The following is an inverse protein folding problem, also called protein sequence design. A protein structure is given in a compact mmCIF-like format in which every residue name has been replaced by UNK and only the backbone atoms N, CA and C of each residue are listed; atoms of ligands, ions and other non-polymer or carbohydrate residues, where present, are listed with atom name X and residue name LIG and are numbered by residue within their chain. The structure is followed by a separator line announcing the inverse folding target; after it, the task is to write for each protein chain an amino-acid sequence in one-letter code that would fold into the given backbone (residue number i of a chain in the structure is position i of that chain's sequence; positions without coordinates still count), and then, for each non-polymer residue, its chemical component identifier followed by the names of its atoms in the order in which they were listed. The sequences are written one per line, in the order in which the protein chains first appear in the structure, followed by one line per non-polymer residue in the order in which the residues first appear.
data_IF_341332958118
#
_entry.id   IF_341332958118
#
_cell.length_a   1.000
_cell.length_b   1.000
_cell.length_c   1.000
_cell.angle_alpha   90.00
_cell.angle_beta   90.00
_cell.angle_gamma   90.00
#
_symmetry.space_group_name_H-M   'P 1'
#
loop_
_entity.id
_entity.type
_entity.pdbx_description
1 polymer ?
#
# COMPACT_ATOMS: atom_id res chain seq x y z
N UNK A 1 -62.59 -16.02 29.53
CA UNK A 1 -61.62 -16.40 29.68
C UNK A 1 -60.30 -15.52 28.93
N UNK A 2 -59.82 -15.11 29.23
CA UNK A 2 -59.01 -14.28 27.74
C UNK A 2 -57.64 -14.78 28.32
N UNK A 3 -56.92 -15.31 27.21
CA UNK A 3 -55.98 -16.07 26.92
C UNK A 3 -54.90 -15.00 26.38
N UNK A 4 -54.06 -14.34 27.08
CA UNK A 4 -53.22 -13.15 26.25
C UNK A 4 -51.53 -14.21 25.99
N UNK A 5 -51.34 -13.74 24.42
CA UNK A 5 -50.48 -14.95 23.80
C UNK A 5 -49.18 -13.36 24.05
N UNK A 6 -48.17 -13.65 24.62
CA UNK A 6 -47.53 -12.57 24.53
C UNK A 6 -46.32 -12.47 23.26
N UNK A 7 -46.56 -12.14 22.12
CA UNK A 7 -45.61 -11.97 20.63
C UNK A 7 -44.27 -11.40 21.18
N UNK A 8 -43.33 -12.14 21.64
CA UNK A 8 -42.08 -11.85 21.75
C UNK A 8 -41.44 -11.65 19.93
N UNK A 9 -41.39 -9.69 20.11
CA UNK A 9 -40.95 -9.69 18.56
C UNK A 9 -39.39 -10.10 17.90
N UNK A 10 -39.95 -10.71 17.14
CA UNK A 10 -38.76 -11.25 15.90
C UNK A 10 -38.50 -10.38 15.38
N UNK A 11 -37.77 -9.54 15.18
CA UNK A 11 -37.77 -8.06 13.85
C UNK A 11 -37.51 -9.11 12.26
N UNK A 12 -38.60 -9.87 11.41
CA UNK A 12 -38.73 -10.15 10.75
C UNK A 12 -37.87 -9.02 9.62
N UNK A 13 -37.17 -9.53 8.85
CA UNK A 13 -36.49 -8.68 7.57
C UNK A 13 -38.12 -8.70 6.51
N UNK A 14 -38.68 -7.56 6.61
CA UNK A 14 -39.22 -7.20 5.46
C UNK A 14 -38.95 -7.59 3.98
N UNK A 15 -39.44 -8.71 3.63
CA UNK A 15 -39.22 -8.96 2.22
C UNK A 15 -40.18 -8.67 1.36
N UNK A 16 -40.28 -7.50 0.30
CA UNK A 16 -41.85 -7.56 -0.56
C UNK A 16 -41.26 -8.99 -1.67
N UNK A 17 -42.86 -9.61 -1.12
CA UNK A 17 -43.26 -10.70 -1.67
C UNK A 17 -44.17 -10.05 -2.48
N UNK A 18 -44.13 -9.69 -3.72
CA UNK A 18 -44.76 -9.71 -5.00
C UNK A 18 -45.93 -11.19 -5.28
N UNK A 19 -47.23 -11.29 -4.77
CA UNK A 19 -48.03 -12.13 -5.24
C UNK A 19 -48.02 -12.02 -6.57
N UNK A 20 -47.25 -12.96 -7.59
CA UNK A 20 -48.28 -13.24 -8.55
C UNK A 20 -49.31 -13.78 -8.71
N UNK A 21 -50.52 -12.75 -9.07
CA UNK A 21 -52.33 -13.38 -9.32
C UNK A 21 -52.10 -14.20 -10.67
N UNK A 22 -52.17 -15.25 -10.45
CA UNK A 22 -52.50 -16.35 -11.61
C UNK A 22 -53.64 -15.09 -12.46
N UNK A 23 -53.20 -15.55 -13.97
CA UNK A 23 -54.42 -14.39 -14.86
C UNK A 23 -55.21 -15.80 -15.10
N UNK A 24 -56.29 -15.03 -14.59
CA UNK A 24 -57.01 -16.08 -14.64
C UNK A 24 -57.91 -16.08 -16.46
N UNK A 25 -58.10 -17.59 -16.90
CA UNK A 25 -58.48 -17.99 -17.68
C UNK A 25 -60.11 -18.03 -18.23
N UNK A 26 -59.29 -16.66 -19.23
CA UNK A 26 -60.73 -16.37 -19.98
C UNK A 26 -60.30 -15.26 -20.97
N UNK A 27 -59.81 -15.77 -22.26
CA UNK A 27 -59.74 -15.80 -23.43
C UNK A 27 -58.30 -14.74 -23.95
N UNK A 28 -57.29 -15.21 -23.61
CA UNK A 28 -55.95 -15.08 -24.60
C UNK A 28 -55.47 -16.22 -25.59
N UNK A 29 -55.59 -16.16 -26.32
CA UNK A 29 -54.29 -17.91 -27.51
C UNK A 29 -53.39 -16.51 -27.41
N UNK A 30 -52.49 -17.08 -25.93
CA UNK A 30 -50.98 -16.00 -25.92
C UNK A 30 -50.22 -17.26 -25.76
N UNK A 31 -49.15 -16.85 -26.59
CA UNK A 31 -48.26 -18.05 -26.56
C UNK A 31 -47.30 -18.37 -25.28
N UNK A 32 -46.80 -19.21 -24.97
CA UNK A 32 -45.91 -19.79 -23.82
C UNK A 32 -45.26 -18.64 -23.52
N UNK A 33 -45.72 -18.21 -22.31
CA UNK A 33 -44.47 -17.27 -21.25
C UNK A 33 -43.10 -18.06 -21.23
N UNK A 34 -42.57 -17.68 -21.54
CA UNK A 34 -41.06 -17.90 -21.70
C UNK A 34 -40.58 -18.36 -20.35
N UNK A 35 -40.41 -20.00 -19.83
CA UNK A 35 -39.98 -20.66 -18.95
C UNK A 35 -38.67 -20.52 -18.18
N UNK A 36 -37.66 -19.40 -18.29
CA UNK A 36 -36.48 -18.77 -17.68
C UNK A 36 -35.85 -19.37 -16.86
N UNK A 37 -34.94 -20.82 -16.54
CA UNK A 37 -34.55 -20.91 -15.96
C UNK A 37 -33.05 -20.50 -15.54
N UNK A 38 -31.91 -19.78 -14.74
CA UNK A 38 -31.31 -19.31 -14.57
C UNK A 38 -30.38 -19.36 -13.27
N UNK A 39 -29.29 -19.47 -13.42
CA UNK A 39 -28.29 -19.35 -12.34
C UNK A 39 -27.68 -17.95 -12.02
N UNK A 40 -27.87 -17.35 -11.02
CA UNK A 40 -27.18 -16.10 -10.48
C UNK A 40 -26.00 -16.60 -10.11
N UNK A 41 -25.11 -15.62 -11.21
CA UNK A 41 -23.59 -15.72 -10.92
C UNK A 41 -23.45 -14.69 -10.79
N UNK A 42 -21.96 -14.04 -9.60
CA UNK A 42 -21.28 -12.99 -9.10
C UNK A 42 -20.70 -12.21 -10.58
N UNK A 43 -21.40 -10.93 -9.92
CA UNK A 43 -21.03 -9.89 -11.90
C UNK A 43 -19.23 -9.72 -11.38
N UNK A 44 -18.39 -10.35 -10.44
CA UNK A 44 -17.25 -10.26 -10.17
C UNK A 44 -16.59 -10.74 -8.64
N UNK A 45 -15.91 -11.39 -9.39
CA UNK A 45 -15.41 -12.73 -8.29
C UNK A 45 -13.65 -12.53 -8.47
N UNK A 46 -13.35 -11.92 -7.25
CA UNK A 46 -11.39 -12.44 -7.14
C UNK A 46 -11.20 -13.31 -5.93
N UNK A 47 -9.93 -13.80 -6.41
CA UNK A 47 -9.45 -14.11 -4.95
C UNK A 47 -8.34 -13.44 -4.17
N UNK A 48 -8.26 -13.14 -3.36
CA UNK A 48 -7.17 -12.14 -2.63
C UNK A 48 -6.60 -12.34 -1.60
N UNK A 49 -5.18 -12.40 -2.39
CA UNK A 49 -3.79 -13.40 -1.41
C UNK A 49 -2.91 -12.20 -1.18
N UNK A 50 -1.91 -12.35 0.08
CA UNK A 50 -1.12 -11.79 -0.37
C UNK A 50 -0.04 -11.26 -1.09
N UNK A 51 0.40 -9.92 -1.62
CA UNK A 51 1.50 -9.31 -1.83
C UNK A 51 2.84 -10.26 -1.98
N UNK A 52 3.53 -10.49 -0.67
CA UNK A 52 4.07 -10.78 -0.19
C UNK A 52 3.73 -12.63 0.67
N UNK A 53 5.26 -12.95 0.90
CA UNK A 53 5.50 -14.15 1.50
C UNK A 53 5.62 -13.75 2.94
N UNK A 54 4.40 -14.27 3.89
CA UNK A 54 4.39 -13.85 5.16
C UNK A 54 3.71 -14.58 5.92
N UNK A 55 3.93 -14.86 7.96
CA UNK A 55 3.11 -15.07 8.31
C UNK A 55 1.74 -14.56 9.00
N UNK A 56 1.05 -15.31 8.86
CA UNK A 56 -0.71 -14.22 9.59
C UNK A 56 -0.71 -14.16 10.57
N UNK A 57 -0.97 -12.67 10.76
CA UNK A 57 -0.82 -12.49 12.03
C UNK A 57 -2.46 -12.60 12.78
N UNK A 58 -3.47 -11.69 11.77
CA UNK A 58 -4.73 -11.88 11.74
C UNK A 58 -5.61 -11.75 10.71
N UNK A 59 -6.73 -12.73 10.77
CA UNK A 59 -7.62 -12.32 9.94
C UNK A 59 -9.11 -11.82 10.73
N UNK A 60 -8.95 -10.44 10.13
CA UNK A 60 -10.70 -9.95 10.12
C UNK A 60 -11.95 -10.06 9.68
N UNK A 61 -11.94 -11.27 9.38
CA UNK A 61 -13.19 -11.58 8.49
C UNK A 61 -13.51 -12.23 8.60
N UNK A 62 -15.11 -12.81 8.14
CA UNK A 62 -15.54 -14.23 8.06
C UNK A 62 -16.22 -14.23 7.20
N UNK A 63 -16.90 -15.36 6.84
CA UNK A 63 -17.61 -16.02 5.50
C UNK A 63 -18.71 -15.39 5.46
N UNK A 64 -19.34 -14.57 4.25
CA UNK A 64 -20.61 -13.91 4.17
C UNK A 64 -20.44 -12.43 5.25
N UNK A 65 -19.84 -12.16 5.67
CA UNK A 65 -19.15 -10.67 5.98
C UNK A 65 -19.24 -9.73 4.77
N UNK A 66 -19.95 -8.55 4.61
CA UNK A 66 -19.75 -8.09 3.66
C UNK A 66 -18.62 -6.91 4.22
N UNK A 67 -17.99 -6.84 2.99
CA UNK A 67 -16.44 -5.44 2.86
C UNK A 67 -16.52 -4.18 2.17
N UNK A 68 -15.96 -3.61 2.26
CA UNK A 68 -15.88 -2.33 1.21
C UNK A 68 -14.74 -2.33 1.08
N UNK A 69 -14.40 -1.37 -0.14
CA UNK A 69 -12.61 -1.19 -1.10
C UNK A 69 -12.28 -0.77 -0.17
N UNK A 70 -10.74 -1.21 0.08
CA UNK A 70 -9.79 -1.00 0.56
C UNK A 70 -9.85 -1.19 2.39
N UNK A 71 -11.03 -2.08 2.69
CA UNK A 71 -11.08 -2.42 4.00
C UNK A 71 -9.84 -3.69 4.14
N UNK A 72 -9.25 -3.70 5.34
CA UNK A 72 -8.28 -4.49 5.53
C UNK A 72 -8.98 -6.01 6.18
N UNK A 73 -8.56 -6.78 5.40
CA UNK A 73 -8.82 -8.23 5.82
C UNK A 73 -8.42 -8.91 6.11
N UNK A 74 -6.74 -8.87 6.70
CA UNK A 74 -5.64 -9.66 6.92
C UNK A 74 -4.69 -8.62 7.15
N UNK A 75 -3.95 -9.23 8.56
CA UNK A 75 -2.84 -8.80 8.85
C UNK A 75 -1.50 -9.76 8.68
N UNK A 76 -0.39 -9.73 7.47
CA UNK A 76 0.83 -9.99 8.20
C UNK A 76 1.91 -9.91 9.15
N UNK A 77 2.48 -10.37 9.62
CA UNK A 77 3.71 -10.11 10.67
C UNK A 77 4.56 -8.97 10.22
N UNK A 78 4.61 -7.97 10.51
CA UNK A 78 5.15 -6.80 9.97
C UNK A 78 6.55 -6.60 10.42
N UNK A 79 7.08 -7.60 11.28
CA UNK A 79 8.34 -7.20 12.24
C UNK A 79 9.51 -7.22 10.76
N UNK A 80 10.05 -8.20 10.23
CA UNK A 80 10.63 -8.01 9.18
C UNK A 80 10.47 -6.62 8.11
N UNK A 81 9.52 -6.03 7.46
CA UNK A 81 9.32 -5.34 6.98
C UNK A 81 9.35 -3.95 7.96
N UNK A 82 9.32 -4.01 8.88
CA UNK A 82 9.19 -2.72 9.56
C UNK A 82 10.82 -2.50 10.12
N UNK A 83 11.86 -3.42 10.56
CA UNK A 83 12.88 -3.32 10.50
C UNK A 83 14.01 -3.15 9.08
N UNK A 84 12.98 -3.56 8.04
CA UNK A 84 13.69 -2.90 6.39
C UNK A 84 14.17 -1.42 6.09
N UNK A 85 12.83 -1.07 6.47
CA UNK A 85 11.96 0.50 6.90
C UNK A 85 12.74 1.01 7.55
N UNK A 86 13.21 0.79 8.55
CA UNK A 86 14.06 1.35 9.61
C UNK A 86 15.39 1.60 9.42
N UNK A 87 15.63 0.44 8.78
CA UNK A 87 17.09 0.62 7.79
C UNK A 87 17.21 1.40 6.83
N UNK A 88 16.43 1.47 6.15
CA UNK A 88 16.56 2.17 5.00
C UNK A 88 16.03 4.12 5.44
N UNK A 89 15.44 4.25 6.55
CA UNK A 89 15.47 5.61 6.86
C UNK A 89 16.69 5.92 7.65
N UNK A 90 17.54 5.23 8.41
CA UNK A 90 18.59 5.32 9.16
C UNK A 90 19.66 5.67 8.01
N UNK A 91 19.57 4.55 6.76
CA UNK A 91 20.55 5.32 5.30
C UNK A 91 20.62 6.66 4.86
N UNK A 92 19.46 6.88 5.15
CA UNK A 92 18.73 8.11 4.00
C UNK A 92 18.86 9.26 5.17
N UNK A 93 18.95 9.03 6.49
CA UNK A 93 19.43 10.13 7.74
C UNK A 93 21.10 10.37 7.34
N UNK A 94 21.92 9.01 7.52
CA UNK A 94 23.33 9.05 7.23
C UNK A 94 23.36 10.13 5.21
N UNK A 95 22.73 9.68 4.49
CA UNK A 95 23.17 10.63 3.46
C UNK A 95 22.32 11.81 3.31
N UNK A 96 21.48 12.12 4.36
CA UNK A 96 21.31 13.65 4.52
C UNK A 96 22.48 14.37 5.79
N UNK A 97 23.19 13.70 6.19
CA UNK A 97 24.23 14.01 6.92
C UNK A 97 25.56 14.44 6.21
N UNK A 98 25.45 13.66 4.72
CA UNK A 98 26.67 13.76 4.13
C UNK A 98 26.67 15.01 3.32
N UNK A 99 25.26 15.15 2.49
CA UNK A 99 24.71 16.64 2.44
C UNK A 99 24.91 17.99 2.77
N UNK A 100 24.85 18.06 4.26
CA UNK A 100 24.78 18.68 5.15
C UNK A 100 26.45 18.94 5.30
N UNK A 101 27.32 18.04 5.46
CA UNK A 101 28.31 18.30 5.57
C UNK A 101 29.84 18.69 4.32
N UNK A 102 29.20 18.33 3.00
CA UNK A 102 29.23 18.37 1.87
C UNK A 102 29.37 20.65 1.79
N UNK A 103 27.73 20.62 2.20
CA UNK A 103 27.55 21.91 1.95
C UNK A 103 28.47 22.52 2.63
N UNK A 104 28.60 22.38 4.02
CA UNK A 104 29.19 23.58 4.88
C UNK A 104 30.99 23.68 4.06
N UNK A 105 31.54 22.61 3.66
CA UNK A 105 32.64 22.41 3.26
C UNK A 105 32.60 23.48 1.74
N UNK A 106 31.37 23.20 0.91
CA UNK A 106 31.32 24.47 -0.21
C UNK A 106 30.80 25.78 0.32
N UNK A 107 30.50 26.20 1.41
CA UNK A 107 30.13 27.49 2.04
C UNK A 107 31.43 28.24 2.17
N UNK A 108 32.32 27.42 3.14
CA UNK A 108 33.61 27.48 3.11
C UNK A 108 34.38 28.21 2.34
N UNK A 109 34.68 26.96 1.39
CA UNK A 109 35.56 27.13 0.37
C UNK A 109 34.96 28.09 -0.83
N UNK A 110 33.56 28.62 -1.03
CA UNK A 110 32.76 30.21 -1.03
C UNK A 110 33.44 31.45 -0.91
N UNK A 111 33.28 31.16 0.63
CA UNK A 111 33.73 32.30 1.34
C UNK A 111 35.11 32.96 1.04
N UNK A 112 35.78 31.63 1.01
CA UNK A 112 37.62 31.58 0.98
C UNK A 112 37.88 32.15 -0.95
N UNK A 113 37.01 31.67 -1.68
CA UNK A 113 37.43 32.45 -3.20
C UNK A 113 36.59 33.61 -2.73
N UNK A 114 35.80 34.05 -2.38
CA UNK A 114 35.48 35.55 -2.57
C UNK A 114 36.15 36.33 -2.20
N UNK A 115 36.41 36.14 -1.19
CA UNK A 115 37.67 37.08 -0.24
C UNK A 115 38.90 37.01 -1.19
N UNK A 116 40.03 35.85 -1.42
CA UNK A 116 40.18 35.88 -2.67
C UNK A 116 40.63 36.89 -4.10
N UNK A 117 39.16 36.84 -4.42
CA UNK A 117 38.60 37.67 -5.72
C UNK A 117 38.77 38.72 -5.17
N UNK A 118 38.55 39.76 -4.24
CA UNK A 118 38.69 40.73 -3.77
C UNK A 118 40.24 41.22 -3.39
N UNK A 119 41.08 40.07 -3.24
CA UNK A 119 42.48 40.52 -2.52
C UNK A 119 42.85 40.86 -4.13
N UNK A 120 42.63 39.62 -4.79
CA UNK A 120 43.77 39.69 -6.29
C UNK A 120 43.03 41.20 -7.11
N UNK A 121 42.11 41.53 -6.55
CA UNK A 121 41.89 43.23 -7.31
C UNK A 121 42.25 44.05 -6.73
N UNK A 122 43.04 43.99 -5.26
CA UNK A 122 43.68 45.10 -4.55
C UNK A 122 45.66 44.44 -4.88
N UNK A 123 45.56 43.25 -5.69
CA UNK A 123 47.09 43.17 -6.18
C UNK A 123 47.83 42.67 -4.88
N UNK A 124 46.84 41.92 -3.76
CA UNK A 124 47.26 41.71 -2.80
C UNK A 124 48.02 40.07 -2.55
N UNK A 125 47.30 39.17 -3.36
CA UNK A 125 47.46 37.61 -3.72
C UNK A 125 47.81 37.06 -5.17
N UNK A 126 48.08 35.91 -5.47
CA UNK A 126 48.42 36.03 -6.95
C UNK A 126 47.21 35.28 -7.43
N UNK A 127 47.09 35.53 -8.63
CA UNK A 127 46.01 35.02 -9.33
C UNK A 127 45.59 33.42 -9.55
N UNK A 128 47.03 32.59 -9.11
CA UNK A 128 46.90 31.12 -9.41
C UNK A 128 46.11 30.84 -7.99
N UNK A 129 46.28 31.62 -6.95
CA UNK A 129 45.73 31.46 -5.37
C UNK A 129 44.10 31.81 -5.59
N UNK A 130 43.93 32.48 -6.38
CA UNK A 130 42.61 32.46 -6.85
C UNK A 130 41.88 31.30 -7.71
N UNK A 131 42.80 31.15 -9.02
CA UNK A 131 41.90 30.07 -9.39
C UNK A 131 42.07 28.62 -9.11
N UNK A 132 43.11 28.58 -7.79
CA UNK A 132 43.24 27.33 -6.65
C UNK A 132 41.74 26.95 -6.09
N UNK A 133 41.05 27.96 -5.42
CA UNK A 133 40.04 28.24 -5.00
C UNK A 133 38.73 28.17 -5.68
N UNK A 134 38.70 28.64 -6.63
CA UNK A 134 37.57 28.59 -7.58
C UNK A 134 37.59 27.22 -7.94
N UNK A 135 38.93 26.74 -8.16
CA UNK A 135 38.79 24.74 -8.49
C UNK A 135 38.11 24.05 -7.25
N UNK A 136 38.49 24.34 -6.26
CA UNK A 136 38.10 23.72 -4.95
C UNK A 136 36.87 23.84 -4.74
N UNK A 137 36.02 25.07 -4.75
CA UNK A 137 34.99 25.55 -4.65
C UNK A 137 34.23 24.84 -5.78
N UNK A 138 34.27 24.45 -7.08
CA UNK A 138 33.98 23.90 -7.93
C UNK A 138 33.73 22.44 -8.06
N UNK A 139 35.17 21.81 -7.74
CA UNK A 139 34.56 20.78 -6.84
C UNK A 139 33.85 20.36 -5.84
N UNK A 140 34.00 21.16 -5.04
CA UNK A 140 32.89 20.65 -3.64
C UNK A 140 31.39 20.83 -4.07
N UNK A 141 31.41 21.69 -5.29
CA UNK A 141 29.77 21.96 -5.65
C UNK A 141 29.27 20.43 -6.28
N UNK A 142 30.10 20.04 -6.99
CA UNK A 142 30.39 18.53 -8.08
C UNK A 142 29.84 17.55 -7.01
N UNK A 143 30.67 17.58 -5.87
CA UNK A 143 30.37 16.56 -4.74
C UNK A 143 29.22 17.08 -4.05
N UNK A 144 28.80 18.29 -3.74
CA UNK A 144 27.59 18.09 -3.41
C UNK A 144 25.98 17.65 -4.23
N UNK A 145 26.44 18.00 -5.37
CA UNK A 145 25.56 17.23 -6.66
C UNK A 145 25.36 15.73 -6.24
N UNK A 146 26.58 15.31 -6.42
CA UNK A 146 26.53 14.03 -6.25
C UNK A 146 25.98 13.30 -5.34
N UNK A 147 26.25 13.75 -3.71
CA UNK A 147 25.83 13.69 -2.26
C UNK A 147 24.40 13.61 -2.16
N UNK A 148 23.97 14.89 -2.62
CA UNK A 148 22.09 15.03 -2.74
C UNK A 148 21.69 14.10 -3.92
N UNK A 149 22.44 13.24 -5.20
CA UNK A 149 21.77 12.36 -5.84
C UNK A 149 21.48 11.25 -4.98
N UNK A 150 22.54 10.69 -4.38
CA UNK A 150 22.76 9.47 -2.84
C UNK A 150 21.88 9.91 -2.00
N UNK A 151 21.38 10.67 -1.88
CA UNK A 151 20.46 11.28 -0.55
C UNK A 151 19.03 10.79 -1.47
N UNK A 152 18.66 11.13 -2.63
CA UNK A 152 17.59 10.83 -3.07
C UNK A 152 17.29 9.21 -3.63
N UNK A 153 18.50 8.63 -4.03
CA UNK A 153 18.66 7.22 -4.05
C UNK A 153 17.82 6.62 -2.98
N UNK A 154 18.73 7.00 -1.34
CA UNK A 154 18.49 6.39 -0.19
C UNK A 154 16.79 6.70 0.11
N UNK A 155 16.38 8.18 -0.35
CA UNK A 155 14.95 7.97 0.31
C UNK A 155 13.61 7.58 -0.65
N UNK A 156 14.09 6.94 -2.33
CA UNK A 156 13.49 6.11 -2.62
C UNK A 156 13.44 4.86 -2.39
N UNK A 157 15.03 4.02 -1.86
CA UNK A 157 15.07 2.82 -1.32
C UNK A 157 14.02 2.57 -0.01
N UNK A 158 13.91 4.20 0.90
CA UNK A 158 12.96 3.97 1.76
C UNK A 158 11.46 4.17 1.72
N UNK A 159 11.05 4.95 0.42
CA UNK A 159 10.04 4.52 0.07
C UNK A 159 9.25 3.12 -0.93
N UNK A 160 10.43 2.42 -1.72
CA UNK A 160 10.20 0.96 -1.46
C UNK A 160 9.80 -0.28 -0.27
N UNK A 161 10.54 0.52 0.98
CA UNK A 161 10.60 -0.38 2.20
C UNK A 161 8.88 -0.05 2.87
N UNK A 162 9.05 1.15 2.63
CA UNK A 162 7.80 1.58 3.34
C UNK A 162 6.17 0.86 2.37
N UNK A 163 6.21 1.06 1.41
CA UNK A 163 5.59 0.21 0.36
C UNK A 163 5.73 -1.71 1.06
N UNK A 164 6.42 -2.13 0.82
CA UNK A 164 6.73 -3.46 1.49
C UNK A 164 6.01 -3.50 3.22
N UNK A 165 5.86 -2.81 3.80
CA UNK A 165 5.14 -2.55 4.96
C UNK A 165 3.98 -2.47 4.78
N UNK A 166 3.08 -1.46 4.24
CA UNK A 166 1.86 -1.44 3.62
C UNK A 166 1.50 -2.90 2.79
N UNK A 167 2.19 -4.03 2.19
CA UNK A 167 2.00 -4.25 1.51
C UNK A 167 1.78 -6.04 2.43
N UNK A 168 1.94 -5.69 3.99
CA UNK A 168 1.44 -7.04 4.92
C UNK A 168 0.24 -6.70 5.27
N UNK A 169 -0.52 -5.56 4.72
CA UNK A 169 -1.89 -5.35 4.79
C UNK A 169 -2.58 -6.24 3.69
N UNK A 170 -3.29 -7.30 3.93
CA UNK A 170 -4.23 -7.77 2.95
C UNK A 170 -5.48 -6.93 2.90
N UNK A 171 -6.34 -6.01 1.51
CA UNK A 171 -7.22 -5.50 1.33
C UNK A 171 -8.12 -5.60 0.59
N UNK A 172 -9.22 -5.57 0.53
CA UNK A 172 -10.41 -5.53 -0.04
C UNK A 172 -9.87 -4.97 -2.09
N UNK A 173 -10.38 -5.28 -2.99
CA UNK A 173 -10.31 -4.75 -4.16
C UNK A 173 -11.27 -4.07 -4.28
N UNK A 174 -12.10 -4.56 -3.96
CA UNK A 174 -13.33 -3.60 -3.98
C UNK A 174 -14.85 -4.24 -3.37
N UNK A 175 -15.71 -3.63 -2.68
CA UNK A 175 -16.68 -3.28 -2.11
C UNK A 175 -17.75 -4.78 -2.59
N UNK A 176 -17.68 -6.16 -1.81
CA UNK A 176 -18.42 -7.27 -1.94
C UNK A 176 -18.77 -7.55 -0.46
N UNK A 177 -18.98 -9.12 -0.63
CA UNK A 177 -19.26 -10.63 0.42
C UNK A 177 -18.20 -11.42 0.35
N UNK A 178 -17.48 -11.97 1.26
CA UNK A 178 -16.70 -12.76 1.54
C UNK A 178 -17.66 -14.04 1.22
N UNK A 179 -16.61 -14.83 0.10
CA UNK A 179 -17.54 -15.75 0.04
C UNK A 179 -16.82 -17.34 0.45
N UNK A 180 -15.46 -17.03 0.72
CA UNK A 180 -14.88 -18.22 1.51
C UNK A 180 -13.83 -17.60 1.87
N UNK A 181 -13.35 -18.12 3.93
CA UNK A 181 -12.42 -17.87 4.17
C UNK A 181 -10.94 -19.37 4.22
N UNK A 182 -9.91 -18.94 3.47
CA UNK A 182 -9.18 -20.28 3.58
C UNK A 182 -7.81 -19.69 4.45
N UNK A 183 -7.33 -18.51 4.80
CA UNK A 183 -6.44 -18.07 5.30
C UNK A 183 -6.73 -18.04 7.17
N UNK A 184 -5.60 -18.50 7.73
CA UNK A 184 -5.84 -18.76 9.18
C UNK A 184 -4.49 -18.16 10.11
N UNK A 185 -4.63 -17.39 11.26
CA UNK A 185 -4.02 -16.92 11.67
C UNK A 185 -2.42 -18.10 11.86
N UNK A 186 -1.63 -17.63 12.22
CA UNK A 186 -0.64 -18.66 12.23
C UNK A 186 0.30 -19.12 10.83
N UNK A 187 -0.60 -19.48 9.87
CA UNK A 187 -0.48 -19.82 8.85
C UNK A 187 1.00 -18.82 7.58
N UNK A 188 1.70 -19.36 6.68
CA UNK A 188 2.19 -18.82 6.07
C UNK A 188 1.77 -18.65 4.89
N UNK A 189 1.54 -17.50 4.16
CA UNK A 189 1.05 -17.23 3.10
C UNK A 189 1.89 -16.76 2.34
N UNK A 190 2.10 -17.16 0.36
CA UNK A 190 2.72 -16.55 -0.53
C UNK A 190 1.78 -16.24 -1.50
N UNK A 191 2.23 -15.30 -2.19
CA UNK A 191 1.36 -15.21 -3.54
C UNK A 191 1.42 -16.07 -4.60
N UNK A 192 2.46 -17.42 -4.30
CA UNK A 192 2.48 -18.44 -5.44
C UNK A 192 1.53 -19.45 -4.66
N UNK A 193 0.82 -19.10 -3.80
CA UNK A 193 0.23 -19.90 -3.34
C UNK A 193 -1.54 -19.66 -4.19
N UNK A 194 -2.11 -18.88 -4.75
CA UNK A 194 -2.57 -18.85 -5.20
C UNK A 194 -3.29 -19.09 -6.66
N UNK A 195 -2.37 -19.29 -7.05
CA UNK A 195 -2.30 -20.06 -8.40
C UNK A 195 -2.24 -21.65 -8.47
N UNK A 196 -2.58 -22.82 -7.48
CA UNK A 196 -2.49 -24.26 -7.28
C UNK A 196 -2.50 -24.51 -6.19
N UNK A 197 -3.78 -25.71 -5.98
CA UNK A 197 -3.64 -26.25 -5.17
C UNK A 197 -3.15 -26.35 -3.76
N UNK A 198 -4.01 -25.74 -2.40
CA UNK A 198 -3.30 -26.13 -1.48
C UNK A 198 -2.58 -27.20 -0.87
N UNK A 199 -1.73 -27.52 -0.79
CA UNK A 199 -0.70 -29.02 -0.46
C UNK A 199 -1.32 -28.25 1.25
N UNK A 200 -2.14 -28.87 1.86
CA UNK A 200 -2.35 -29.49 3.53
C UNK A 200 -1.09 -30.11 3.75
N UNK A 201 0.10 -29.71 4.09
CA UNK A 201 1.12 -30.56 5.23
C UNK A 201 -0.03 -30.10 6.70
N UNK A 202 -0.31 -31.36 7.01
CA UNK A 202 -0.41 -31.71 8.43
C UNK A 202 1.00 -31.80 9.39
#
# INVERSE_FOLDING_TARGET
LVVGVLVLGNRAIEVDTAVVAAPSAAGATGGSVLDASGYVVARRMATVSAKITGRVREVRIEEGQRVEEGEILATLDPIDADARRDLSAAQLDAARSQVAGVQAQLTEASANADRLQTLVGQQLVSQAQYEQAVAQRDALRAQLATSRRNATVASEQLRISAIGVDDTLVRAPFAGVVVAKAAQPGEIVSPLSAGGGFTRTG
#
